data_IF_832328235172
#
_entry.id   IF_832328235172
#
_cell.length_a   1.000
_cell.length_b   1.000
_cell.length_c   1.000
_cell.angle_alpha   90.00
_cell.angle_beta   90.00
_cell.angle_gamma   90.00
#
_symmetry.space_group_name_H-M   'P 1'
#
loop_
_entity.id
_entity.type
_entity.pdbx_description
1 polymer ?
#
# COMPACT_ATOMS: atom_id res chain seq x y z
N UNK A 1 -22.89 -10.62 -12.25
CA UNK A 1 -21.82 -10.74 -11.55
C UNK A 1 -21.41 -11.12 -10.43
N UNK A 2 -20.56 -12.25 -9.71
CA UNK A 2 -20.18 -12.04 -8.39
C UNK A 2 -19.64 -11.23 -7.97
N UNK A 3 -19.95 -10.99 -6.40
CA UNK A 3 -18.99 -9.82 -5.95
C UNK A 3 -19.49 -10.22 -4.40
N UNK A 4 -18.19 -9.41 -3.44
CA UNK A 4 -18.45 -9.25 -2.18
C UNK A 4 -19.12 -7.80 -2.07
N UNK A 5 -20.11 -7.82 -1.34
CA UNK A 5 -20.72 -6.77 -1.32
C UNK A 5 -20.98 -6.51 0.82
N UNK A 6 -20.99 -5.22 0.92
CA UNK A 6 -21.34 -4.57 2.11
C UNK A 6 -22.40 -3.66 2.04
N UNK A 7 -23.11 -4.41 2.85
CA UNK A 7 -24.65 -3.60 2.94
C UNK A 7 -24.95 -2.75 3.68
N UNK A 8 -24.07 -2.86 4.76
CA UNK A 8 -23.89 -2.34 5.92
C UNK A 8 -22.65 -1.93 6.60
N UNK A 9 -22.74 -0.84 7.34
CA UNK A 9 -20.90 -0.32 8.26
C UNK A 9 -21.04 -1.66 9.28
N UNK A 10 -19.46 -2.03 8.68
CA UNK A 10 -19.07 -2.65 9.73
C UNK A 10 -17.73 -3.59 9.58
N UNK A 11 -17.25 -4.72 10.69
CA UNK A 11 -16.45 -5.19 10.10
C UNK A 11 -16.35 -6.15 8.74
N UNK A 12 -15.44 -7.50 8.39
CA UNK A 12 -15.50 -8.27 7.62
C UNK A 12 -16.68 -9.27 7.65
N UNK A 13 -17.05 -9.12 8.61
CA UNK A 13 -18.31 -10.68 8.84
C UNK A 13 -19.58 -9.40 8.41
N UNK A 14 -19.72 -8.34 7.93
CA UNK A 14 -20.72 -8.04 7.93
C UNK A 14 -20.79 -7.92 6.12
N UNK A 15 -19.75 -9.02 4.98
CA UNK A 15 -19.55 -8.59 3.83
C UNK A 15 -20.35 -10.38 3.62
N UNK A 16 -21.11 -10.01 2.11
CA UNK A 16 -21.73 -11.42 1.56
C UNK A 16 -20.90 -11.38 -0.04
N UNK A 17 -21.15 -12.51 0.08
CA UNK A 17 -20.98 -12.78 -1.71
C UNK A 17 -22.23 -13.05 -2.65
N UNK A 18 -22.53 -12.08 -3.35
CA UNK A 18 -24.04 -11.90 -3.81
C UNK A 18 -23.68 -11.99 -5.44
N UNK A 19 -24.72 -12.01 -6.17
CA UNK A 19 -24.86 -11.57 -7.55
C UNK A 19 -25.05 -10.00 -7.28
N UNK A 20 -24.08 -9.25 -7.85
CA UNK A 20 -24.41 -7.63 -8.05
C UNK A 20 -24.15 -7.50 -9.75
N UNK A 21 -25.31 -6.26 -9.94
CA UNK A 21 -24.96 -5.45 -11.63
C UNK A 21 -23.85 -5.30 -11.54
N UNK A 22 -23.69 -5.29 -12.70
CA UNK A 22 -21.90 -4.57 -13.25
C UNK A 22 -22.07 -3.27 -13.03
N UNK A 23 -20.77 -2.84 -12.55
CA UNK A 23 -20.91 -1.20 -12.85
C UNK A 23 -21.35 -0.60 -13.98
N UNK A 24 -21.81 0.77 -13.93
CA UNK A 24 -21.51 1.34 -15.29
C UNK A 24 -20.50 1.61 -15.95
N UNK A 25 -20.29 1.79 -17.14
CA UNK A 25 -19.22 2.45 -17.64
C UNK A 25 -19.31 3.99 -17.48
N UNK A 26 -17.99 4.27 -17.22
CA UNK A 26 -17.77 6.15 -16.85
C UNK A 26 -16.35 6.50 -18.43
N UNK A 27 -17.10 7.36 -18.76
CA UNK A 27 -16.27 8.47 -19.40
C UNK A 27 -14.64 8.15 -19.53
N UNK A 28 -13.97 7.64 -20.67
CA UNK A 28 -12.57 7.55 -20.10
C UNK A 28 -12.38 6.22 -19.90
N UNK A 29 -13.53 5.17 -19.43
CA UNK A 29 -13.21 4.21 -18.59
C UNK A 29 -12.64 3.12 -19.31
N UNK A 30 -12.42 1.53 -18.65
CA UNK A 30 -12.32 0.44 -19.44
C UNK A 30 -13.14 -0.21 -18.56
N UNK A 31 -13.82 -1.22 -18.87
CA UNK A 31 -14.40 -2.27 -17.80
C UNK A 31 -13.29 -4.14 -18.00
N UNK A 32 -12.90 -4.26 -16.97
CA UNK A 32 -11.83 -5.17 -16.67
C UNK A 32 -12.64 -6.37 -16.24
N UNK A 33 -12.11 -7.58 -16.39
CA UNK A 33 -12.78 -8.56 -15.83
C UNK A 33 -11.54 -9.15 -15.16
N UNK A 34 -11.96 -9.26 -13.95
CA UNK A 34 -11.16 -9.24 -13.08
C UNK A 34 -10.31 -10.37 -12.83
N UNK A 35 -9.17 -10.67 -12.73
CA UNK A 35 -8.15 -11.60 -12.20
C UNK A 35 -8.18 -12.14 -10.82
N UNK A 36 -7.89 -11.32 -10.35
CA UNK A 36 -7.49 -10.91 -9.50
C UNK A 36 -7.56 -9.33 -8.24
N UNK A 37 -7.53 -8.98 -7.39
CA UNK A 37 -7.97 -7.89 -6.78
C UNK A 37 -6.97 -7.97 -5.55
N UNK A 38 -6.37 -6.84 -5.22
CA UNK A 38 -5.48 -6.43 -4.08
C UNK A 38 -5.86 -6.67 -2.45
N UNK A 39 -5.71 -6.95 -1.20
CA UNK A 39 -6.30 -6.46 -0.35
C UNK A 39 -5.53 -5.66 0.88
N UNK A 40 -5.99 -4.20 0.63
CA UNK A 40 -5.49 -3.20 1.38
C UNK A 40 -6.10 -2.87 3.11
N UNK A 41 -5.41 -2.57 4.12
CA UNK A 41 -5.89 -2.15 5.31
C UNK A 41 -6.90 -1.01 4.92
N UNK A 42 -6.70 -0.69 3.91
CA UNK A 42 -7.78 0.88 4.03
C UNK A 42 -8.98 0.17 3.29
N UNK A 43 -9.21 -0.48 3.25
CA UNK A 43 -10.59 -1.89 3.04
C UNK A 43 -11.22 -2.07 3.76
N UNK A 44 -10.70 -2.11 4.97
CA UNK A 44 -11.32 -2.64 6.55
C UNK A 44 -11.86 -1.03 6.95
N UNK A 45 -11.05 0.23 6.54
CA UNK A 45 -11.99 1.38 7.07
C UNK A 45 -12.75 1.67 6.76
N UNK A 46 -13.08 1.13 5.17
CA UNK A 46 -13.51 1.87 4.22
C UNK A 46 -15.32 1.18 4.42
N UNK A 47 -15.14 -0.58 4.66
CA UNK A 47 -16.48 -1.03 4.98
C UNK A 47 -16.61 -0.66 6.46
N UNK A 48 -15.97 0.05 7.22
CA UNK A 48 -16.54 0.39 8.63
C UNK A 48 -16.98 1.49 8.78
N UNK A 49 -17.20 2.39 7.48
CA UNK A 49 -17.09 3.80 7.03
C UNK A 49 -16.70 4.66 7.69
N UNK A 50 -15.21 4.46 7.89
CA UNK A 50 -14.28 5.49 8.68
C UNK A 50 -13.49 5.96 7.40
N UNK A 51 -13.45 5.77 6.31
CA UNK A 51 -12.37 5.79 5.55
C UNK A 51 -13.04 7.30 4.84
N UNK A 52 -12.18 7.85 4.61
CA UNK A 52 -12.47 9.56 3.48
C UNK A 52 -12.81 9.10 2.77
N UNK A 53 -12.81 8.49 1.57
CA UNK A 53 -14.04 8.27 0.62
C UNK A 53 -14.98 6.89 1.32
N UNK A 54 -16.56 7.10 1.60
CA UNK A 54 -17.69 6.46 1.64
C UNK A 54 -18.66 6.24 0.87
N UNK A 55 -18.56 4.97 0.08
CA UNK A 55 -19.21 4.33 -1.44
C UNK A 55 -20.81 4.70 -1.01
N UNK A 56 -22.14 4.85 -1.59
CA UNK A 56 -23.17 4.57 -1.05
C UNK A 56 -23.33 3.00 -1.18
N UNK A 57 -23.97 2.59 0.26
CA UNK A 57 -24.37 1.04 0.74
C UNK A 57 -25.46 0.86 -0.47
N UNK A 58 -25.57 -0.26 -0.96
CA UNK A 58 -24.35 -1.43 -0.97
C UNK A 58 -23.68 -0.98 -2.00
N UNK A 59 -22.20 -1.45 -1.49
CA UNK A 59 -21.04 -1.22 -2.55
C UNK A 59 -19.91 -2.82 -2.08
N UNK A 60 -19.86 -3.04 -3.40
CA UNK A 60 -18.33 -4.00 -2.83
C UNK A 60 -16.88 -3.22 -2.97
N UNK A 61 -15.95 -3.68 -1.76
CA UNK A 61 -14.78 -3.09 -1.43
C UNK A 61 -13.42 -3.62 -2.93
N UNK A 62 -12.51 -3.26 -2.40
CA UNK A 62 -11.80 -3.75 -3.13
C UNK A 62 -10.95 -2.22 -4.34
N UNK A 63 -9.60 -1.85 -4.00
CA UNK A 63 -9.47 -0.50 -4.46
C UNK A 63 -7.84 -0.72 -5.52
N UNK A 64 -7.77 -1.47 -5.81
CA UNK A 64 -6.89 -2.31 -7.41
C UNK A 64 -7.28 -3.72 -7.65
N UNK A 65 -7.30 -3.70 -8.84
CA UNK A 65 -7.38 -5.25 -9.23
C UNK A 65 -6.41 -5.03 -10.39
N UNK A 66 -6.58 -6.67 -10.98
CA UNK A 66 -5.35 -7.10 -12.05
C UNK A 66 -6.91 -7.82 -12.96
N UNK A 67 -6.70 -7.78 -13.81
CA UNK A 67 -7.39 -8.53 -15.01
C UNK A 67 -6.82 -8.44 -16.53
N UNK A 68 -8.15 -8.62 -17.18
CA UNK A 68 -8.23 -8.32 -18.61
C UNK A 68 -9.27 -7.24 -19.21
N UNK A 69 -8.97 -6.33 -20.02
CA UNK A 69 -9.89 -5.69 -20.43
C UNK A 69 -10.95 -6.04 -21.22
N UNK A 70 -12.44 -6.15 -21.08
CA UNK A 70 -13.34 -6.74 -22.10
C UNK A 70 -13.78 -5.54 -23.05
N UNK A 71 -13.62 -4.24 -22.63
CA UNK A 71 -14.52 -3.15 -23.11
C UNK A 71 -14.00 -2.18 -22.81
N UNK A 72 -13.83 -0.48 -23.62
CA UNK A 72 -12.97 0.74 -23.67
C UNK A 72 -14.01 1.50 -24.19
N UNK A 73 -14.37 2.85 -23.13
CA UNK A 73 -15.05 3.80 -23.50
C UNK A 73 -14.70 3.98 -24.65
N UNK A 74 -15.78 5.03 -25.71
CA UNK A 74 -15.23 6.04 -26.54
C UNK A 74 -13.90 6.82 -26.24
N UNK A 75 -13.29 6.77 -27.46
CA UNK A 75 -11.85 7.47 -27.31
C UNK A 75 -11.13 7.08 -26.66
N UNK A 76 -11.04 6.32 -25.96
CA UNK A 76 -9.94 5.70 -24.61
C UNK A 76 -9.10 5.28 -25.92
N UNK A 77 -7.96 5.69 -25.58
CA UNK A 77 -6.27 5.33 -26.54
C UNK A 77 -5.57 4.20 -25.54
N UNK A 78 -4.58 3.52 -25.95
CA UNK A 78 -3.72 2.65 -25.66
C UNK A 78 -4.44 1.18 -25.01
N UNK A 79 -5.38 0.72 -25.16
CA UNK A 79 -6.15 -0.10 -24.44
C UNK A 79 -6.93 -0.92 -25.44
N UNK A 80 -7.14 -2.03 -25.23
CA UNK A 80 -8.40 -2.87 -26.29
C UNK A 80 -8.89 -3.90 -25.57
N UNK A 81 -9.49 -4.69 -25.71
CA UNK A 81 -10.20 -6.24 -25.19
C UNK A 81 -9.09 -6.80 -25.29
N UNK A 82 -9.05 -7.81 -24.21
CA UNK A 82 -7.35 -8.79 -24.20
C UNK A 82 -6.76 -8.23 -23.82
N UNK A 83 -6.31 -6.51 -23.26
CA UNK A 83 -5.30 -6.66 -23.19
C UNK A 83 -5.31 -7.11 -21.55
N UNK A 84 -3.82 -7.38 -20.93
CA UNK A 84 -3.42 -7.44 -19.43
C UNK A 84 -3.83 -6.06 -18.99
N UNK A 85 -3.81 -5.94 -17.85
CA UNK A 85 -4.23 -4.75 -17.02
C UNK A 85 -4.25 -4.24 -15.58
N UNK A 86 -3.57 -4.01 -14.65
CA UNK A 86 -3.85 -3.71 -13.76
C UNK A 86 -4.40 -2.06 -13.37
N UNK A 87 -4.87 -1.86 -12.06
CA UNK A 87 -5.80 -0.85 -12.07
C UNK A 87 -5.97 -0.15 -10.75
N UNK A 88 -6.07 0.96 -10.44
CA UNK A 88 -6.38 1.69 -9.31
C UNK A 88 -7.70 2.05 -9.44
N UNK A 89 -8.42 1.81 -8.67
CA UNK A 89 -9.79 2.02 -8.60
C UNK A 89 -10.32 2.49 -6.52
N UNK A 90 -11.35 3.14 -7.32
CA UNK A 90 -11.73 4.08 -5.66
C UNK A 90 -12.74 3.06 -4.81
N UNK A 91 -13.18 1.78 -4.88
CA UNK A 91 -13.70 0.97 -4.53
C UNK A 91 -14.60 -0.20 -6.01
N UNK A 92 -14.72 -1.12 -5.44
CA UNK A 92 -15.51 -2.62 -6.58
C UNK A 92 -14.57 -3.48 -7.12
N UNK A 93 -13.40 -3.40 -6.59
CA UNK A 93 -12.41 -4.30 -7.10
C UNK A 93 -12.82 -5.69 -6.65
N UNK A 94 -13.56 -5.80 -5.56
CA UNK A 94 -13.77 -7.92 -5.06
C UNK A 94 -15.07 -8.08 -5.81
N UNK A 95 -14.96 -7.81 -6.87
CA UNK A 95 -16.13 -8.50 -7.77
C UNK A 95 -15.81 -9.17 -9.19
N UNK A 96 -16.29 -9.93 -10.06
CA UNK A 96 -15.98 -10.53 -11.34
C UNK A 96 -15.27 -9.54 -12.18
N UNK A 97 -15.96 -8.09 -12.49
CA UNK A 97 -15.68 -7.21 -13.36
C UNK A 97 -15.53 -5.57 -12.44
N UNK A 98 -14.66 -4.54 -13.34
CA UNK A 98 -14.91 -3.57 -12.40
C UNK A 98 -14.14 -2.81 -13.20
N UNK A 99 -14.83 -1.32 -13.04
CA UNK A 99 -14.69 0.22 -13.89
C UNK A 99 -13.54 0.99 -13.27
N UNK A 100 -12.40 1.04 -14.15
CA UNK A 100 -11.42 1.58 -14.06
C UNK A 100 -11.28 3.19 -15.09
N UNK A 101 -10.71 4.18 -14.56
CA UNK A 101 -10.49 5.03 -15.44
C UNK A 101 -9.09 4.55 -16.10
N UNK A 102 -8.71 4.86 -17.51
CA UNK A 102 -7.67 4.50 -18.39
C UNK A 102 -6.72 5.13 -17.77
N UNK A 103 -6.45 6.00 -17.34
CA UNK A 103 -5.03 6.92 -17.36
C UNK A 103 -4.87 6.68 -15.33
N UNK A 104 -5.58 5.56 -14.98
CA UNK A 104 -4.80 5.03 -13.80
C UNK A 104 -4.76 2.98 -14.00
N UNK A 105 -4.86 3.03 -15.22
CA UNK A 105 -4.64 1.23 -15.74
C UNK A 105 -3.20 1.93 -16.39
N UNK A 106 -3.02 -0.08 -15.81
CA UNK A 106 -1.09 -0.25 -16.87
C UNK A 106 -1.38 -1.18 -17.16
N UNK A 107 -0.63 -1.33 -18.53
CA UNK A 107 -0.88 -2.54 -18.95
C UNK A 107 0.59 -3.41 -17.98
N UNK A 108 0.13 -4.95 -17.76
CA UNK A 108 0.79 -5.70 -16.52
C UNK A 108 2.44 -6.02 -17.50
N UNK A 109 3.20 -5.97 -17.35
CA UNK A 109 4.46 -6.15 -18.12
C UNK A 109 4.61 -7.89 -18.34
N UNK A 110 5.28 -8.05 -19.01
CA UNK A 110 6.12 -9.72 -19.37
C UNK A 110 6.30 -10.04 -17.91
N UNK A 111 6.05 -11.37 -17.92
CA UNK A 111 6.39 -12.07 -16.87
C UNK A 111 5.96 -12.03 -15.33
N UNK A 112 5.19 -10.58 -15.49
CA UNK A 112 4.46 -10.34 -14.05
C UNK A 112 3.06 -11.16 -14.01
N UNK A 113 2.92 -12.16 -13.54
CA UNK A 113 1.14 -12.90 -13.24
C UNK A 113 0.12 -11.65 -12.69
N UNK A 114 -1.02 -11.86 -12.61
CA UNK A 114 -2.13 -11.68 -12.48
C UNK A 114 -2.20 -11.13 -11.11
N UNK A 115 -1.99 -11.93 -10.43
CA UNK A 115 -1.79 -11.73 -8.39
C UNK A 115 -0.99 -10.70 -8.13
N UNK A 116 0.78 -11.30 -9.06
CA UNK A 116 1.38 -9.99 -8.31
C UNK A 116 0.80 -8.68 -9.07
N UNK A 117 0.31 -8.51 -9.97
CA UNK A 117 0.22 -6.94 -10.64
C UNK A 117 -0.96 -6.48 -9.65
N UNK A 118 -2.10 -7.39 -9.04
CA UNK A 118 -3.09 -6.98 -8.73
C UNK A 118 -2.42 -6.15 -7.40
N UNK A 119 -1.67 -7.15 -6.98
CA UNK A 119 -1.31 -6.50 -5.37
C UNK A 119 0.06 -5.23 -5.40
N UNK A 120 0.07 -4.65 -6.54
CA UNK A 120 1.04 -3.77 -7.24
C UNK A 120 1.40 -2.16 -7.01
N UNK A 121 0.04 -1.87 -6.88
CA UNK A 121 0.08 -0.22 -7.46
C UNK A 121 -0.52 0.20 -6.35
N UNK A 122 -1.29 -0.09 -5.00
CA UNK A 122 -1.48 0.44 -3.76
C UNK A 122 -0.07 0.73 -3.40
N UNK A 123 0.47 -0.56 -2.70
CA UNK A 123 1.59 -0.26 -1.60
C UNK A 123 2.84 -0.18 -2.58
N UNK A 124 3.58 -0.25 -3.96
CA UNK A 124 4.19 0.41 -4.73
C UNK A 124 4.16 1.71 -5.13
N UNK A 125 3.19 2.29 -5.47
CA UNK A 125 3.07 3.71 -5.58
C UNK A 125 2.58 4.34 -4.35
N UNK A 126 2.16 4.03 -2.87
CA UNK A 126 2.48 4.71 -1.93
C UNK A 126 3.60 5.06 -1.28
N UNK A 127 4.53 3.61 -1.36
CA UNK A 127 5.81 4.26 -0.82
C UNK A 127 6.80 4.85 -1.60
N UNK A 128 6.74 4.67 -3.09
CA UNK A 128 7.32 5.78 -3.89
C UNK A 128 6.88 6.88 -3.80
N UNK A 129 5.68 7.82 -3.89
CA UNK A 129 5.64 9.26 -3.76
C UNK A 129 5.73 9.79 -2.44
N UNK A 130 5.32 8.39 -1.06
CA UNK A 130 5.62 9.25 0.07
C UNK A 130 7.43 9.19 0.34
N UNK A 131 8.21 8.73 -0.48
CA UNK A 131 9.69 8.73 0.03
C UNK A 131 10.52 9.86 -1.41
N UNK A 132 9.70 9.69 -2.24
CA UNK A 132 10.09 10.74 -3.10
C UNK A 132 9.87 11.94 -3.41
N UNK A 133 8.61 12.17 -2.85
CA UNK A 133 7.26 13.64 -3.67
C UNK A 133 7.83 13.96 -2.03
N UNK A 134 6.74 13.21 -1.31
CA UNK A 134 6.49 14.00 0.51
C UNK A 134 7.60 14.13 1.18
N UNK A 135 8.23 12.76 1.49
CA UNK A 135 10.22 12.81 2.11
C UNK A 135 11.06 13.65 1.89
N UNK A 136 10.82 13.49 0.29
CA UNK A 136 12.74 14.25 -0.58
C UNK A 136 13.31 13.60 -0.01
N UNK A 137 13.22 12.07 -0.09
CA UNK A 137 14.31 10.98 0.39
C UNK A 137 15.99 10.94 -0.39
N UNK A 138 16.96 11.24 0.43
CA UNK A 138 18.36 11.58 -0.49
C UNK A 138 18.85 10.23 -0.47
N UNK A 139 19.84 9.78 -1.44
CA UNK A 139 21.24 9.13 -0.75
C UNK A 139 21.90 9.62 -0.03
N UNK A 140 22.21 8.19 1.03
CA UNK A 140 23.52 8.73 2.20
C UNK A 140 22.31 8.89 3.36
N UNK A 141 21.05 8.63 3.24
CA UNK A 141 19.83 8.86 4.27
C UNK A 141 19.37 8.17 5.19
N UNK A 142 19.51 7.99 6.70
CA UNK A 142 18.88 6.45 7.37
C UNK A 142 17.26 7.19 7.34
N UNK A 143 16.59 5.75 6.39
CA UNK A 143 15.37 5.41 6.45
C UNK A 143 14.84 4.58 7.53
N UNK A 144 14.06 4.79 8.71
CA UNK A 144 13.41 4.15 9.25
C UNK A 144 12.42 3.33 8.82
N UNK A 145 12.00 2.50 8.75
CA UNK A 145 10.49 1.83 8.14
C UNK A 145 10.24 1.14 9.26
N UNK A 146 8.82 1.32 10.20
CA UNK A 146 8.17 0.36 11.23
C UNK A 146 7.05 -0.46 10.11
N UNK A 147 6.91 -1.58 10.59
CA UNK A 147 5.96 -2.61 10.21
C UNK A 147 6.47 -3.28 8.35
N UNK A 148 7.92 -3.25 8.59
CA UNK A 148 8.69 -3.70 7.22
C UNK A 148 8.47 -4.64 6.61
N UNK A 149 7.74 -6.10 7.15
CA UNK A 149 7.53 -6.73 6.27
C UNK A 149 5.46 -6.91 5.96
N UNK A 150 5.16 -5.71 6.11
CA UNK A 150 3.51 -5.73 5.62
C UNK A 150 3.70 -5.00 4.09
N UNK A 151 2.58 -5.06 3.78
CA UNK A 151 2.94 -4.75 2.40
C UNK A 151 3.44 -3.46 1.89
N UNK A 152 3.09 -2.32 2.61
CA UNK A 152 3.51 -0.66 2.14
C UNK A 152 5.43 -0.86 2.89
N UNK A 153 5.68 -1.33 4.31
CA UNK A 153 6.58 -1.08 4.57
C UNK A 153 7.68 -1.55 3.71
N UNK A 154 7.49 -3.24 3.34
CA UNK A 154 8.36 -3.98 2.22
C UNK A 154 8.59 -2.98 1.35
N UNK A 155 7.77 -2.59 0.60
CA UNK A 155 7.95 -1.85 -0.88
C UNK A 155 8.57 -0.38 -0.32
N UNK A 156 8.35 0.26 1.35
CA UNK A 156 9.77 1.14 1.37
C UNK A 156 10.96 0.68 1.70
N UNK A 157 11.00 -0.88 2.08
CA UNK A 157 12.39 -0.91 1.95
C UNK A 157 13.44 -0.99 0.78
N UNK A 158 12.21 -1.58 0.08
CA UNK A 158 13.00 -1.99 -1.89
C UNK A 158 12.94 -0.70 -2.13
N UNK A 159 12.35 0.59 -2.07
CA UNK A 159 12.67 1.80 -2.72
C UNK A 159 13.31 2.54 -2.09
N UNK A 160 13.20 2.19 -1.05
CA UNK A 160 14.47 2.74 0.06
C UNK A 160 15.85 2.96 -0.47
N UNK A 161 16.27 1.68 -0.26
CA UNK A 161 17.66 0.71 -1.21
C UNK A 161 17.90 1.48 -2.43
N UNK A 162 16.70 0.97 -3.12
CA UNK A 162 16.95 2.08 -4.39
C UNK A 162 17.24 2.98 -4.61
N UNK A 163 16.85 4.08 -3.34
CA UNK A 163 17.18 5.38 -3.72
C UNK A 163 18.56 5.66 -3.44
N UNK A 164 19.41 4.80 -2.42
CA UNK A 164 20.50 4.74 -2.51
C UNK A 164 20.29 5.04 -0.30
N UNK A 165 19.22 4.81 0.36
CA UNK A 165 19.72 4.75 1.39
C UNK A 165 19.65 3.98 2.61
N UNK A 166 20.15 4.21 3.63
CA UNK A 166 20.63 3.10 4.63
C UNK A 166 19.18 2.95 5.30
N UNK A 167 18.78 1.57 5.45
CA UNK A 167 17.38 1.45 5.80
C UNK A 167 17.41 0.06 6.90
N UNK A 168 16.98 0.93 8.26
CA UNK A 168 16.39 0.03 9.38
C UNK A 168 15.46 0.02 9.31
N UNK A 169 14.43 -1.26 9.18
CA UNK A 169 13.54 -2.17 9.48
C UNK A 169 12.69 -2.75 10.48
N UNK A 170 11.61 -2.16 11.02
CA UNK A 170 11.32 -2.97 12.62
C UNK A 170 10.56 -3.58 12.12
N UNK A 171 10.43 -4.87 12.87
CA UNK A 171 9.25 -5.98 12.66
C UNK A 171 9.17 -6.74 14.39
N UNK A 172 7.81 -7.49 14.20
CA UNK A 172 7.50 -8.06 15.08
C UNK A 172 8.16 -9.28 15.66
N UNK A 173 8.85 -10.42 14.66
CA UNK A 173 9.46 -11.78 14.71
C UNK A 173 10.50 -11.74 14.17
N UNK A 174 10.99 -12.53 14.29
CA UNK A 174 12.27 -12.97 13.60
C UNK A 174 12.04 -13.58 11.74
N UNK A 175 11.24 -14.24 11.83
CA UNK A 175 10.90 -14.63 10.45
C UNK A 175 10.10 -13.07 9.24
N UNK A 176 9.48 -12.32 9.69
CA UNK A 176 9.45 -10.93 9.41
C UNK A 176 10.43 -10.45 9.25
N UNK A 177 11.80 -10.40 10.09
CA UNK A 177 12.84 -9.48 9.92
C UNK A 177 13.76 -9.86 8.90
N UNK A 178 13.16 -11.53 9.14
CA UNK A 178 14.55 -11.67 7.50
C UNK A 178 13.88 -11.50 6.15
N UNK A 179 12.49 -11.46 6.16
CA UNK A 179 12.08 -11.29 5.00
C UNK A 179 12.20 -9.44 4.57
N UNK A 180 12.15 -8.93 5.71
CA UNK A 180 12.76 -7.20 4.91
C UNK A 180 14.18 -7.50 4.93
N UNK A 181 15.26 -8.15 5.11
CA UNK A 181 16.55 -8.21 5.14
C UNK A 181 16.29 -8.91 3.37
N UNK A 182 15.49 -9.89 2.88
CA UNK A 182 15.55 -10.21 1.94
C UNK A 182 15.05 -8.87 0.64
N UNK A 183 14.50 -8.29 1.24
CA UNK A 183 14.11 -7.10 0.08
C UNK A 183 15.29 -6.02 0.59
N UNK A 184 16.26 -6.22 1.01
CA UNK A 184 17.26 -5.02 1.38
C UNK A 184 17.41 -3.91 2.23
N UNK A 185 17.04 -4.75 3.65
CA UNK A 185 16.95 -3.85 4.72
C UNK A 185 18.11 -3.86 4.97
N UNK A 186 18.68 -3.12 6.01
CA UNK A 186 20.28 -2.83 6.14
C UNK A 186 21.11 -3.25 7.61
N UNK A 187 19.90 -2.53 8.27
CA UNK A 187 19.44 -3.13 9.99
C UNK A 187 18.00 -3.76 10.50
N UNK A 188 18.38 -4.29 11.38
CA UNK A 188 16.71 -5.26 11.42
C UNK A 188 16.67 -4.68 12.78
N UNK A 189 15.41 -4.60 13.37
CA UNK A 189 14.68 -4.16 14.63
C UNK A 189 14.18 -5.14 15.36
N UNK A 190 14.04 -6.17 16.37
CA UNK A 190 12.97 -6.73 16.62
C UNK A 190 11.91 -5.72 18.05
N UNK A 191 11.15 -4.92 17.51
CA UNK A 191 9.97 -4.51 18.30
C UNK A 191 9.67 -4.97 19.61
N UNK A 192 9.32 -6.31 19.59
CA UNK A 192 8.95 -6.85 20.92
C UNK A 192 10.32 -7.39 22.01
N UNK A 193 10.98 -7.19 21.20
CA UNK A 193 12.97 -7.53 22.22
C UNK A 193 13.46 -6.56 22.57
N UNK A 194 13.62 -5.59 21.60
CA UNK A 194 14.61 -4.37 21.71
C UNK A 194 13.87 -3.61 22.07
N UNK A 195 14.41 -2.35 22.30
CA UNK A 195 14.07 -0.66 22.63
C UNK A 195 14.45 -0.15 20.95
N UNK A 196 13.11 -0.17 20.75
CA UNK A 196 13.37 0.86 19.05
C UNK A 196 14.52 1.96 19.09
N UNK A 197 14.19 2.71 19.78
CA UNK A 197 14.55 4.32 20.10
C UNK A 197 16.17 3.88 20.56
N UNK A 198 16.83 3.32 21.62
CA UNK A 198 17.82 2.80 21.65
C UNK A 198 18.64 2.50 20.60
N UNK A 199 17.73 1.02 20.20
CA UNK A 199 18.73 0.43 18.62
C UNK A 199 19.02 1.53 17.55
N UNK A 200 17.83 2.21 17.08
CA UNK A 200 18.19 2.99 15.85
C UNK A 200 19.12 4.06 16.27
N UNK A 201 19.40 4.90 17.94
CA UNK A 201 20.29 5.50 18.16
C UNK A 201 22.29 4.88 18.45
N UNK A 202 22.25 3.43 18.70
CA UNK A 202 23.19 2.69 18.64
C UNK A 202 23.53 3.08 17.04
N UNK A 203 22.63 2.55 16.17
CA UNK A 203 23.14 2.04 14.79
C UNK A 203 23.42 2.82 13.75
N UNK A 204 23.22 4.46 14.44
CA UNK A 204 23.50 6.25 13.51
C UNK A 204 24.42 6.76 14.55
N UNK A 205 25.63 6.34 15.56
CA UNK A 205 26.11 6.94 16.60
C UNK A 205 25.59 7.80 17.11
N UNK A 206 24.15 7.84 17.66
CA UNK A 206 22.89 8.89 18.86
C UNK A 206 22.54 9.91 17.40
N UNK A 207 22.77 10.09 16.37
CA UNK A 207 21.74 11.25 15.84
C UNK A 207 20.58 10.41 14.96
N UNK A 208 20.28 9.58 14.95
CA UNK A 208 18.42 9.05 14.72
C UNK A 208 18.73 9.39 13.40
N UNK A 209 17.44 8.70 12.76
CA UNK A 209 17.32 8.46 11.38
C UNK A 209 16.70 9.49 10.75
N UNK A 210 17.26 9.90 9.28
CA UNK A 210 16.60 11.33 8.84
C UNK A 210 15.24 11.53 8.54
N UNK A 211 14.65 9.77 7.84
CA UNK A 211 13.68 10.00 7.64
C UNK A 211 12.88 8.62 8.32
N UNK A 212 11.68 8.57 8.51
CA UNK A 212 10.81 7.56 9.34
C UNK A 212 9.21 7.23 8.39
N UNK A 213 9.48 6.00 8.19
CA UNK A 213 8.40 5.30 7.46
C UNK A 213 7.04 5.01 7.92
N UNK A 214 6.16 5.57 8.92
CA UNK A 214 5.26 5.17 9.94
C UNK A 214 3.81 4.73 9.10
N UNK A 215 3.29 3.28 9.06
CA UNK A 215 2.32 2.81 9.01
C UNK A 215 1.48 2.25 9.93
N UNK A 216 1.73 2.20 11.22
CA UNK A 216 1.43 1.44 12.47
C UNK A 216 0.80 2.91 13.34
N UNK A 217 1.61 4.22 13.98
CA UNK A 217 1.05 5.20 14.65
C UNK A 217 1.13 4.52 16.21
N UNK A 218 0.60 4.84 16.95
CA UNK A 218 0.95 3.90 18.52
C UNK A 218 1.90 4.61 19.03
N UNK A 219 2.43 3.40 19.32
CA UNK A 219 4.02 3.15 20.39
C UNK A 219 5.17 3.57 19.01
N UNK A 220 5.30 2.99 18.14
CA UNK A 220 5.85 3.09 17.04
C UNK A 220 6.39 4.39 16.61
N UNK A 221 5.17 5.30 16.50
CA UNK A 221 5.13 6.74 16.45
C UNK A 221 5.51 7.68 17.42
N UNK A 222 5.77 7.10 18.45
CA UNK A 222 6.19 7.21 19.67
C UNK A 222 7.66 7.38 20.12
N UNK A 223 8.26 6.24 19.54
CA UNK A 223 9.49 5.86 19.61
C UNK A 223 10.05 6.70 18.57
N UNK A 224 9.30 6.93 17.23
CA UNK A 224 10.16 7.85 15.96
C UNK A 224 9.74 9.09 16.44
N UNK A 225 9.38 9.69 17.60
CA UNK A 225 9.69 11.14 18.05
C UNK A 225 11.01 11.14 19.21
N UNK A 226 11.36 9.91 19.40
CA UNK A 226 12.85 9.90 20.29
C UNK A 226 13.60 9.61 19.67
N UNK A 227 13.56 8.90 17.89
CA UNK A 227 14.74 8.27 17.29
C UNK A 227 15.00 8.88 16.03
N UNK A 228 14.16 9.89 15.91
CA UNK A 228 14.73 10.87 14.76
C UNK A 228 15.71 11.80 15.19
N UNK A 229 16.31 11.80 13.85
CA UNK A 229 17.48 12.89 13.52
C UNK A 229 17.04 14.47 14.01
N UNK A 230 17.86 15.14 14.23
CA UNK A 230 17.64 16.46 14.06
C UNK A 230 17.25 17.18 12.45
N UNK A 231 16.06 17.69 12.30
CA UNK A 231 15.51 18.57 11.09
C UNK A 231 15.13 17.04 10.43
N UNK A 232 15.15 16.31 10.93
CA UNK A 232 14.40 14.52 10.06
C UNK A 232 12.43 15.09 9.78
N UNK A 233 12.44 14.05 9.30
CA UNK A 233 10.76 14.08 8.92
C UNK A 233 10.40 12.51 8.93
N UNK A 234 8.78 12.71 9.70
CA UNK A 234 8.41 11.63 10.09
C UNK A 234 6.78 11.45 8.95
N UNK A 235 6.97 10.11 7.87
CA UNK A 235 6.03 10.51 6.95
C UNK A 235 4.65 9.50 7.61
N UNK A 236 3.62 9.91 7.79
CA UNK A 236 2.57 9.28 8.71
C UNK A 236 1.55 8.51 7.42
N UNK A 237 1.67 7.32 6.94
CA UNK A 237 1.04 6.42 5.58
C UNK A 237 -0.52 5.72 6.33
N UNK A 238 -0.04 5.61 7.99
CA UNK A 238 -1.31 4.57 8.59
C UNK A 238 -1.76 4.24 9.86
N UNK A 239 -2.62 3.74 10.46
CA UNK A 239 -2.33 3.62 11.56
C UNK A 239 -2.61 2.21 11.99
N UNK A 240 -1.91 1.73 11.57
CA UNK A 240 -2.17 -0.03 11.91
C UNK A 240 -2.17 -0.91 12.94
N UNK A 241 -1.53 -0.06 14.25
CA UNK A 241 -2.24 0.02 15.60
C UNK A 241 -3.31 -0.19 16.12
N UNK A 242 -4.45 0.50 15.19
CA UNK A 242 -5.62 1.47 15.66
C UNK A 242 -5.67 2.53 16.42
N UNK A 243 -4.48 2.88 17.06
CA UNK A 243 -4.02 4.29 17.55
C UNK A 243 -3.63 5.13 16.40
N UNK A 244 -4.76 6.65 16.27
CA UNK A 244 -3.83 7.89 16.04
C UNK A 244 -2.94 8.46 16.93
N UNK A 245 -1.63 8.83 16.66
CA UNK A 245 -1.23 9.31 17.74
C UNK A 245 -1.10 11.24 17.40
N UNK A 246 -1.04 11.83 18.90
CA UNK A 246 -0.96 12.94 18.89
C UNK A 246 0.26 13.64 19.10
N UNK A 247 0.42 14.47 18.26
CA UNK A 247 2.04 15.29 17.48
C UNK A 247 2.16 16.27 18.63
N UNK A 248 2.77 16.41 19.66
CA UNK A 248 3.55 17.42 20.22
C UNK A 248 4.59 18.34 19.92
N UNK A 249 3.40 19.76 19.80
CA UNK A 249 4.46 20.62 18.60
C UNK A 249 5.70 20.87 18.94
N UNK A 250 6.29 20.98 21.14
CA UNK A 250 7.36 21.42 21.73
C UNK A 250 8.46 20.42 21.32
N UNK A 251 8.00 19.38 20.74
CA UNK A 251 8.95 18.25 20.33
C UNK A 251 9.80 18.46 18.80
N UNK A 252 8.58 19.35 17.97
CA UNK A 252 8.69 19.75 16.24
C UNK A 252 9.61 21.15 16.51
N UNK A 253 9.25 21.85 17.14
CA UNK A 253 9.74 22.93 17.40
C UNK A 253 11.49 22.55 17.84
N UNK A 254 11.71 22.18 18.99
CA UNK A 254 12.92 21.68 19.48
C UNK A 254 14.23 21.03 18.28
N UNK A 255 13.54 19.81 17.60
CA UNK A 255 14.05 19.14 17.77
C UNK A 255 14.10 19.18 15.55
N UNK A 256 13.57 20.65 15.27
CA UNK A 256 13.17 21.02 13.93
C UNK A 256 12.08 20.13 13.05
N UNK A 257 11.94 19.41 13.45
CA UNK A 257 11.34 18.45 12.60
C UNK A 257 10.36 18.06 12.27
N UNK A 258 10.09 17.37 10.91
CA UNK A 258 8.34 17.68 9.97
C UNK A 258 7.71 16.69 10.64
N UNK A 259 6.19 16.58 10.68
CA UNK A 259 5.62 15.30 11.12
C UNK A 259 4.58 15.84 9.26
N UNK A 260 4.52 14.54 8.30
CA UNK A 260 4.30 14.63 7.15
C UNK A 260 3.05 13.99 6.61
N UNK A 261 1.51 14.28 6.39
CA UNK A 261 0.21 13.44 6.63
C UNK A 261 0.68 13.01 4.76
N UNK A 262 0.44 11.83 4.64
CA UNK A 262 0.36 11.22 2.99
C UNK A 262 -0.78 9.98 2.92
N UNK A 263 -1.28 10.34 1.99
CA UNK A 263 -2.50 10.05 0.98
C UNK A 263 -2.61 9.91 -0.44
N UNK A 264 -1.74 8.32 -0.59
CA UNK A 264 -1.82 8.07 -2.03
C UNK A 264 -2.85 8.26 -2.87
N UNK A 265 -4.20 7.62 -2.43
CA UNK A 265 -5.52 7.73 -3.03
C UNK A 265 -5.71 9.26 -3.85
N UNK A 266 -5.11 10.49 -2.96
CA UNK A 266 -5.40 11.77 -3.07
C UNK A 266 -4.94 12.19 -4.05
N UNK A 267 -3.76 11.96 -4.65
CA UNK A 267 -2.96 12.60 -5.65
C UNK A 267 -3.77 12.33 -6.82
N UNK A 268 -4.28 11.56 -6.82
CA UNK A 268 -4.97 10.82 -8.43
C UNK A 268 -6.44 12.40 -8.27
N UNK A 269 -6.63 12.92 -7.23
CA UNK A 269 -7.36 14.13 -7.64
C UNK A 269 -6.35 15.35 -7.56
N UNK A 270 -5.14 15.89 -7.10
CA UNK A 270 -4.39 16.23 -6.93
C UNK A 270 -3.21 16.82 -7.93
N UNK A 271 -2.60 15.59 -7.96
CA UNK A 271 -1.52 15.38 -8.79
C UNK A 271 -1.39 14.35 -9.76
N UNK A 272 -2.43 14.21 -10.42
CA UNK A 272 -2.51 13.06 -11.13
C UNK A 272 -1.33 12.10 -11.92
N UNK A 273 -0.50 13.31 -12.43
CA UNK A 273 0.56 13.19 -12.97
C UNK A 273 1.78 12.67 -12.28
N UNK A 274 2.12 13.27 -11.05
CA UNK A 274 3.22 12.53 -10.55
C UNK A 274 2.73 11.16 -10.10
N UNK A 275 1.18 10.94 -9.89
CA UNK A 275 0.87 9.43 -9.37
C UNK A 275 1.24 8.45 -10.93
N UNK A 276 0.56 8.83 -12.47
CA UNK A 276 0.84 8.09 -13.54
C UNK A 276 2.88 7.97 -13.37
N UNK A 277 3.02 9.10 -13.91
CA UNK A 277 4.77 9.11 -13.65
C UNK A 277 5.42 8.31 -12.86
N UNK A 278 4.88 8.25 -11.53
CA UNK A 278 5.28 7.52 -10.38
C UNK A 278 5.36 5.65 -10.55
N UNK A 279 4.32 5.64 -10.98
CA UNK A 279 3.61 4.13 -11.64
C UNK A 279 4.71 4.04 -12.91
N UNK A 280 5.00 4.54 -13.80
CA UNK A 280 5.80 4.29 -15.10
C UNK A 280 7.50 3.74 -14.41
N UNK A 281 8.03 4.68 -13.90
CA UNK A 281 9.28 4.44 -13.01
C UNK A 281 9.23 3.43 -12.26
N UNK A 282 8.26 2.82 -11.39
CA UNK A 282 8.07 1.70 -10.79
C UNK A 282 8.27 0.34 -11.98
N UNK A 283 7.30 0.75 -12.64
CA UNK A 283 7.64 -0.62 -13.91
C UNK A 283 8.85 -0.38 -14.46
N UNK A 284 9.30 0.42 -14.68
CA UNK A 284 10.95 0.17 -15.08
C UNK A 284 11.65 -0.55 -13.81
N UNK A 285 11.75 0.00 -13.18
CA UNK A 285 12.14 -0.67 -11.22
C UNK A 285 12.08 -2.10 -11.75
N UNK A 286 10.91 -2.51 -11.81
CA UNK A 286 10.55 -3.97 -11.98
C UNK A 286 11.06 -4.54 -13.11
N UNK A 287 10.87 -3.47 -14.34
CA UNK A 287 11.41 -4.57 -15.59
C UNK A 287 13.07 -4.72 -15.14
N UNK A 288 14.12 -3.94 -14.65
CA UNK A 288 15.29 -3.98 -14.21
C UNK A 288 15.31 -5.08 -13.11
N UNK A 289 14.48 -5.35 -12.22
CA UNK A 289 14.61 -6.63 -11.10
C UNK A 289 15.18 -5.87 -10.45
N UNK A 290 15.19 -4.93 -10.18
CA UNK A 290 15.22 -3.90 -8.79
C UNK A 290 14.31 -4.02 -7.10
N UNK A 291 12.74 -4.59 -7.97
CA UNK A 291 11.55 -4.60 -6.88
C UNK A 291 11.32 -5.85 -7.19
N UNK A 292 10.78 -6.71 -6.22
CA UNK A 292 10.41 -7.87 -5.73
C UNK A 292 9.01 -8.19 -5.42
N UNK A 293 8.31 -7.94 -5.71
CA UNK A 293 6.71 -7.97 -5.66
C UNK A 293 6.57 -9.63 -4.17
N UNK A 294 6.01 -9.11 -3.34
CA UNK A 294 5.64 -10.31 -2.52
C UNK A 294 4.38 -9.77 -2.45
N UNK A 295 3.44 -11.77 -2.69
CA UNK A 295 2.20 -12.08 -2.74
C UNK A 295 2.08 -12.95 -1.72
N UNK A 296 1.98 -12.66 -0.46
CA UNK A 296 2.02 -14.16 0.89
C UNK A 296 0.80 -15.00 0.66
N UNK A 297 -0.02 -14.37 0.75
CA UNK A 297 -1.69 -14.83 1.00
C UNK A 297 -2.49 -15.14 -0.28
N UNK A 298 -2.83 -15.82 -0.71
CA UNK A 298 -3.85 -15.74 -1.62
C UNK A 298 -5.34 -16.72 -1.40
N UNK A 299 -6.13 -15.63 -1.71
CA UNK A 299 -7.99 -16.13 -1.27
C UNK A 299 -8.52 -16.42 -2.62
N UNK A 300 -9.61 -17.53 -2.53
CA UNK A 300 -10.74 -17.16 -3.53
C UNK A 300 -11.33 -15.97 -2.90
N UNK A 301 -11.92 -15.15 -4.01
CA UNK A 301 -13.01 -13.85 -4.28
C UNK A 301 -14.34 -14.14 -2.74
N UNK A 302 -14.91 -15.77 -2.76
CA UNK A 302 -15.71 -16.20 -1.63
C UNK A 302 -14.91 -15.95 -0.51
N UNK A 303 -13.60 -15.96 -0.03
CA UNK A 303 -13.01 -16.15 1.08
C UNK A 303 -12.68 -14.58 1.78
N UNK A 304 -13.06 -13.20 1.11
CA UNK A 304 -13.04 -12.12 1.07
C UNK A 304 -12.63 -12.08 2.79
N UNK A 305 -13.99 -11.91 3.15
CA UNK A 305 -14.05 -12.05 4.56
C UNK A 305 -12.36 -12.93 5.87
N UNK A 306 -12.12 -13.51 5.30
CA UNK A 306 -11.14 -14.15 5.72
C UNK A 306 -9.63 -13.70 5.49
N UNK A 307 -9.43 -13.25 4.13
CA UNK A 307 -8.62 -12.71 3.72
C UNK A 307 -8.28 -11.45 4.33
N UNK A 308 -9.53 -10.63 4.71
CA UNK A 308 -9.81 -9.17 5.65
C UNK A 308 -9.02 -9.21 7.02
N UNK A 309 -9.87 -10.61 7.66
CA UNK A 309 -9.34 -11.02 9.28
C UNK A 309 -7.78 -11.78 9.23
N UNK A 310 -7.09 -12.19 8.14
CA UNK A 310 -5.84 -12.76 8.07
C UNK A 310 -4.89 -11.07 8.19
N UNK A 311 -5.37 -10.37 7.03
CA UNK A 311 -4.86 -8.57 7.39
C UNK A 311 -4.59 -7.85 8.85
N UNK A 312 -6.02 -8.25 9.07
CA UNK A 312 -6.46 -7.41 10.53
C UNK A 312 -5.74 -8.16 11.85
N UNK A 313 -5.50 -9.80 11.51
CA UNK A 313 -4.89 -10.35 12.49
C UNK A 313 -3.29 -10.91 11.91
N UNK A 314 -2.84 -9.54 11.21
CA UNK A 314 -1.13 -9.44 10.99
C UNK A 314 -0.55 -10.45 10.85
N UNK A 315 -1.31 -11.27 10.12
CA UNK A 315 -0.45 -12.61 9.58
C UNK A 315 0.31 -12.93 7.94
N UNK A 316 -0.26 -11.86 7.52
CA UNK A 316 0.43 -11.33 5.87
C UNK A 316 2.13 -10.98 6.11
N UNK A 317 2.79 -11.22 5.33
CA UNK A 317 3.99 -10.65 4.83
C UNK A 317 3.79 -10.39 3.07
N UNK A 318 4.24 -8.62 3.22
CA UNK A 318 3.70 -8.35 1.94
C UNK A 318 2.10 -8.13 1.99
N UNK A 319 1.52 -8.78 0.43
CA UNK A 319 0.58 -8.53 -0.03
C UNK A 319 -0.86 -9.78 -0.07
N UNK A 320 -1.92 -9.19 0.57
CA UNK A 320 -2.72 -10.66 0.29
C UNK A 320 -3.48 -10.20 -1.08
N UNK A 321 -4.05 -10.99 -1.44
CA UNK A 321 -4.91 -11.60 -3.13
C UNK A 321 -6.05 -12.03 -2.91
N UNK A 322 -7.22 -11.69 -3.03
CA UNK A 322 -8.11 -12.30 -3.81
C UNK A 322 -8.17 -12.72 -5.56
N UNK A 323 -8.52 -14.15 -5.82
CA UNK A 323 -8.91 -14.39 -6.73
C UNK A 323 -10.01 -14.57 -7.41
N UNK A 324 -10.53 -14.78 -8.42
CA UNK A 324 -11.60 -14.35 -9.21
C UNK A 324 -12.18 -16.22 -9.93
N UNK A 325 -10.76 -17.21 -10.29
CA UNK A 325 -11.01 -18.28 -10.68
C UNK A 325 -11.29 -17.57 -12.46
N UNK A 326 -11.28 -16.88 -12.81
CA UNK A 326 -10.82 -16.34 -14.32
C UNK A 326 -9.82 -16.35 -15.16
#
# INVERSE_FOLDING_TARGET
>A
MRAVVCRNWGGPRELTVDDAAAAPMIEGGLRIAVAAAGVNFADTVMIEGRYQNKPPLPFSPGMEVAGRVVETAPGVKGFKPGDRVFAKIDYGGYAEEAVAEARFAWQIPKGMDMTTAAGFAVVYGTSHLALTDRAGLKPGETLLVHGAAGGVGLTAVEIGKKLGATVIATAGTPSKLAIAAEHGADHLIDHSAEDVRTRVLELTDGRGADVIYDPVGGAAFAASLRSIAWGGRIIVIGFASGTIPQVPANILLVKHIGVLGFSWGTYRLHRPDLLTGSMETLLGWYAEGALKPRVSMTFELAEARKALEALLGRKSTGKIVLTTGR
#
